data_IF_309460220598
#
_entry.id   IF_309460220598
#
_cell.length_a   1.000
_cell.length_b   1.000
_cell.length_c   1.000
_cell.angle_alpha   90.00
_cell.angle_beta   90.00
_cell.angle_gamma   90.00
#
_symmetry.space_group_name_H-M   'P 1'
#
loop_
_entity.id
_entity.type
_entity.pdbx_description
1 polymer ?
#
# COMPACT_ATOMS: atom_id res chain seq x y z
N UNK A 1 -51.41 81.19 10.17
CA UNK A 1 -50.64 80.15 11.05
C UNK A 1 -50.36 78.91 10.73
N UNK A 2 -49.56 78.55 9.31
CA UNK A 2 -49.40 76.96 9.30
C UNK A 2 -47.99 76.92 9.00
N UNK A 3 -47.42 76.00 10.34
CA UNK A 3 -45.99 75.01 10.15
C UNK A 3 -45.85 74.07 8.93
N UNK A 4 -45.33 74.25 8.00
CA UNK A 4 -45.12 73.30 7.45
C UNK A 4 -43.68 72.44 7.42
N UNK A 5 -44.35 71.33 7.89
CA UNK A 5 -43.01 70.41 8.23
C UNK A 5 -42.73 70.06 6.81
N UNK A 6 -41.19 69.73 6.92
CA UNK A 6 -40.53 69.54 5.21
C UNK A 6 -39.84 67.75 6.15
N UNK A 7 -40.14 67.09 5.08
CA UNK A 7 -40.31 65.72 5.93
C UNK A 7 -38.33 65.51 4.74
N UNK A 8 -37.66 65.55 4.91
CA UNK A 8 -36.26 64.82 4.01
C UNK A 8 -36.48 63.27 4.44
N UNK A 9 -36.58 62.97 2.95
CA UNK A 9 -35.93 61.73 3.01
C UNK A 9 -34.83 61.10 3.03
N UNK A 10 -34.13 60.11 3.61
CA UNK A 10 -32.75 60.23 3.31
C UNK A 10 -32.49 58.24 2.91
N UNK A 11 -32.47 58.81 1.46
CA UNK A 11 -32.29 57.13 0.20
C UNK A 11 -31.00 56.74 1.14
N UNK A 12 -30.46 55.45 1.86
CA UNK A 12 -29.61 55.11 2.03
C UNK A 12 -29.29 53.97 1.20
N UNK A 13 -28.60 54.51 0.13
CA UNK A 13 -27.62 53.33 -1.00
C UNK A 13 -27.14 52.34 -0.40
N UNK A 14 -27.77 51.14 -0.05
CA UNK A 14 -26.91 50.33 0.70
C UNK A 14 -26.39 49.49 -0.99
N UNK A 15 -24.99 49.66 -0.88
CA UNK A 15 -23.89 49.61 -1.66
C UNK A 15 -23.73 47.63 -1.31
N UNK A 16 -24.40 46.78 -1.70
CA UNK A 16 -24.25 45.73 -0.97
C UNK A 16 -22.80 45.06 -2.52
N UNK A 17 -21.48 45.31 -1.40
CA UNK A 17 -20.21 44.85 -2.21
C UNK A 17 -20.26 43.61 -1.91
N UNK A 18 -20.80 42.83 -3.24
CA UNK A 18 -20.44 41.43 -3.03
C UNK A 18 -18.58 41.21 -3.43
N UNK A 19 -18.52 40.89 -2.06
CA UNK A 19 -17.10 39.99 -2.12
C UNK A 19 -17.24 38.91 -2.58
N UNK A 20 -16.80 38.87 -4.12
CA UNK A 20 -16.33 37.58 -4.93
C UNK A 20 -15.55 36.77 -3.49
N UNK A 21 -15.99 35.93 -3.20
CA UNK A 21 -15.29 34.98 -2.31
C UNK A 21 -13.94 34.92 -3.10
N UNK A 22 -13.08 34.74 -2.87
CA UNK A 22 -12.24 34.42 -3.78
C UNK A 22 -11.45 33.01 -4.40
N UNK A 23 -11.86 33.18 -5.65
CA UNK A 23 -12.15 31.57 -6.13
C UNK A 23 -10.11 30.95 -5.61
N UNK A 24 -10.66 29.72 -5.20
CA UNK A 24 -9.53 29.01 -4.86
C UNK A 24 -9.22 28.53 -6.26
N UNK A 25 -7.68 28.72 -6.56
CA UNK A 25 -6.79 28.67 -7.85
C UNK A 25 -7.59 27.65 -8.18
N UNK A 26 -8.25 27.30 -9.58
CA UNK A 26 -8.68 25.91 -10.13
C UNK A 26 -7.53 25.31 -10.44
N UNK A 27 -7.67 23.98 -9.53
CA UNK A 27 -6.36 22.50 -9.23
C UNK A 27 -7.13 22.06 -10.65
N UNK A 28 -5.79 21.70 -11.52
CA UNK A 28 -5.84 20.82 -12.37
C UNK A 28 -4.74 19.04 -12.09
N UNK A 29 -5.06 18.69 -13.12
CA UNK A 29 -4.04 17.27 -13.43
C UNK A 29 -2.29 17.88 -13.42
N UNK A 30 -2.15 19.08 -13.55
CA UNK A 30 -0.82 19.91 -13.81
C UNK A 30 -0.62 21.01 -13.08
N UNK A 31 -1.39 21.16 -12.04
CA UNK A 31 -1.01 22.48 -11.27
C UNK A 31 -1.73 22.62 -10.04
N UNK A 32 -1.31 22.28 -8.71
CA UNK A 32 -2.08 22.16 -7.30
C UNK A 32 -1.38 21.87 -6.54
N UNK A 33 -1.87 21.33 -5.45
CA UNK A 33 -1.44 20.18 -4.54
C UNK A 33 -1.56 19.02 -4.02
N UNK A 34 -0.98 18.10 -3.59
CA UNK A 34 -1.74 16.82 -3.41
C UNK A 34 -0.73 16.20 -1.90
N UNK A 35 -1.67 15.70 -1.11
CA UNK A 35 -1.17 14.76 -0.27
C UNK A 35 -1.27 13.00 -0.12
N UNK A 36 -0.80 12.21 -0.45
CA UNK A 36 -0.74 11.20 -0.35
C UNK A 36 -0.47 10.59 0.60
N UNK A 37 -1.08 9.76 1.56
CA UNK A 37 -0.96 8.78 2.67
C UNK A 37 -0.59 7.20 1.96
N UNK A 38 0.80 7.01 2.15
CA UNK A 38 0.92 5.60 1.28
C UNK A 38 1.27 4.35 2.38
N UNK A 39 0.89 3.33 3.12
CA UNK A 39 1.17 2.15 3.56
C UNK A 39 2.65 2.12 3.99
N UNK A 40 3.25 1.98 5.01
CA UNK A 40 4.47 2.81 5.37
C UNK A 40 5.44 1.83 4.37
N UNK A 41 5.30 0.52 3.65
CA UNK A 41 5.82 -0.29 3.40
C UNK A 41 6.21 0.18 1.98
N UNK A 42 5.49 0.93 1.26
CA UNK A 42 5.36 1.60 -0.47
C UNK A 42 5.45 3.43 -0.19
N UNK A 43 6.26 3.63 1.11
CA UNK A 43 6.27 4.93 0.72
C UNK A 43 7.08 5.55 -0.03
N UNK A 44 8.09 5.00 0.02
CA UNK A 44 9.41 4.93 -0.75
C UNK A 44 9.36 5.00 -2.26
N UNK A 45 8.61 4.03 -2.32
CA UNK A 45 8.07 3.69 -4.06
C UNK A 45 6.57 4.64 -4.45
N UNK A 46 6.29 5.17 -3.88
CA UNK A 46 4.86 6.24 -4.37
C UNK A 46 6.10 7.50 -3.70
N UNK A 47 6.94 7.63 -3.20
CA UNK A 47 7.66 8.50 -3.29
C UNK A 47 8.54 8.99 -4.77
N UNK A 48 8.90 7.59 -5.53
CA UNK A 48 9.13 7.50 -6.38
C UNK A 48 8.53 8.30 -7.71
N UNK A 49 7.45 7.70 -7.48
CA UNK A 49 5.92 8.17 -8.56
C UNK A 49 5.50 9.48 -8.65
N UNK A 50 5.73 10.09 -7.29
CA UNK A 50 5.07 11.53 -7.10
C UNK A 50 6.55 12.33 -7.71
N UNK A 51 8.41 12.14 -7.42
CA UNK A 51 9.29 12.67 -8.09
C UNK A 51 8.88 12.51 -9.24
N UNK A 52 9.17 11.91 -10.16
CA UNK A 52 8.81 11.37 -11.69
C UNK A 52 7.57 12.50 -11.96
N UNK A 53 6.39 12.23 -11.58
CA UNK A 53 5.31 13.24 -11.82
C UNK A 53 5.51 14.64 -11.45
N UNK A 54 6.08 14.98 -10.28
CA UNK A 54 6.70 16.76 -10.23
C UNK A 54 7.43 17.28 -11.44
N UNK A 55 8.51 16.02 -11.50
CA UNK A 55 9.29 16.72 -12.68
C UNK A 55 8.56 16.63 -14.03
N UNK A 56 7.56 15.96 -14.36
CA UNK A 56 7.41 16.22 -15.40
C UNK A 56 5.98 17.50 -15.60
N UNK A 57 5.36 17.76 -14.37
CA UNK A 57 4.45 19.11 -14.12
C UNK A 57 5.37 20.01 -13.08
N UNK A 58 6.25 20.18 -13.16
CA UNK A 58 6.65 21.70 -12.12
C UNK A 58 5.60 22.02 -11.28
N UNK A 59 4.31 23.03 -11.35
CA UNK A 59 3.50 23.73 -10.79
C UNK A 59 2.86 22.76 -9.96
N UNK A 60 3.40 21.41 -10.04
CA UNK A 60 2.43 20.42 -9.09
C UNK A 60 3.04 20.30 -7.82
N UNK A 61 2.57 19.97 -6.63
CA UNK A 61 2.96 19.95 -5.28
C UNK A 61 3.12 18.89 -4.58
N UNK A 62 3.36 17.69 -4.24
CA UNK A 62 2.94 15.83 -4.00
C UNK A 62 3.97 15.70 -2.59
N UNK A 63 3.13 15.75 -1.12
CA UNK A 63 3.81 15.29 -0.57
C UNK A 63 3.06 13.80 -0.31
N UNK A 64 4.39 12.63 -0.02
CA UNK A 64 3.75 11.54 0.31
C UNK A 64 4.47 11.45 1.96
N UNK A 65 3.40 11.15 3.03
CA UNK A 65 3.72 10.12 4.05
C UNK A 65 3.11 8.64 4.04
N UNK A 66 4.11 8.22 4.94
CA UNK A 66 4.04 6.92 5.45
C UNK A 66 2.53 6.52 6.85
N UNK A 67 1.71 5.93 6.47
CA UNK A 67 1.37 5.30 7.90
C UNK A 67 0.92 4.28 7.54
N UNK A 68 0.25 4.02 8.31
CA UNK A 68 -0.84 2.11 8.72
C UNK A 68 -2.00 2.32 7.51
N UNK A 69 -2.16 0.94 6.91
CA UNK A 69 -3.37 0.98 5.58
C UNK A 69 -4.47 1.08 6.35
N UNK A 70 -5.12 1.08 7.50
CA UNK A 70 -5.80 1.32 8.24
C UNK A 70 -6.26 2.97 8.31
N UNK A 71 -4.98 3.54 8.95
CA UNK A 71 -5.02 5.07 9.21
C UNK A 71 -5.47 5.36 7.95
N UNK A 72 -4.98 5.00 6.75
CA UNK A 72 -4.77 5.93 5.50
C UNK A 72 -6.15 5.85 5.07
N UNK A 73 -6.87 4.58 5.20
CA UNK A 73 -8.48 4.43 4.61
C UNK A 73 -9.47 5.42 5.79
N UNK A 74 -8.65 5.20 6.84
CA UNK A 74 -9.55 6.13 7.42
C UNK A 74 -9.56 7.93 7.36
N UNK A 75 -8.42 8.27 6.74
CA UNK A 75 -8.36 9.35 6.45
C UNK A 75 -9.00 9.93 4.76
N UNK A 76 -8.55 8.72 4.13
CA UNK A 76 -9.87 8.88 2.80
C UNK A 76 -11.38 9.37 3.13
N UNK A 77 -11.75 8.33 4.10
CA UNK A 77 -12.97 8.06 4.19
C UNK A 77 -13.81 9.29 5.14
N UNK A 78 -12.80 9.99 5.59
CA UNK A 78 -13.24 11.51 6.59
C UNK A 78 -13.08 12.30 5.11
N UNK A 79 -13.11 12.17 4.43
CA UNK A 79 -12.09 13.62 3.12
C UNK A 79 -11.14 14.13 3.56
N UNK A 80 -10.19 14.22 4.57
CA UNK A 80 -9.02 14.71 5.35
C UNK A 80 -7.81 14.52 4.57
N UNK A 81 -7.72 13.89 3.37
CA UNK A 81 -7.08 13.13 2.48
C UNK A 81 -7.69 12.58 0.51
N UNK A 82 -6.70 13.46 0.00
CA UNK A 82 -7.81 12.76 -1.38
C UNK A 82 -6.73 11.49 -2.34
N UNK A 83 -5.64 11.54 -1.65
CA UNK A 83 -5.01 10.16 -2.20
C UNK A 83 -4.70 9.06 -1.60
N UNK A 84 -4.58 7.78 -1.13
CA UNK A 84 -4.00 6.75 -0.95
C UNK A 84 -3.62 5.53 -0.86
N UNK A 85 -2.58 5.22 -0.98
CA UNK A 85 -1.56 3.99 -1.83
C UNK A 85 -1.71 3.26 -0.48
N UNK A 86 -2.54 1.46 -0.85
CA UNK A 86 -2.80 0.65 0.04
C UNK A 86 -2.67 -0.42 -0.64
N UNK A 87 -2.40 -1.75 0.65
CA UNK A 87 -2.30 -3.37 -0.28
C UNK A 87 -3.23 -4.16 0.08
N UNK A 88 -4.72 -3.57 -0.08
CA UNK A 88 -5.48 -4.29 0.21
C UNK A 88 -7.06 -3.45 -0.53
N UNK A 89 -7.98 -3.74 -1.08
CA UNK A 89 -8.84 -2.95 -1.52
C UNK A 89 -9.85 -2.66 -0.42
N UNK A 90 -10.57 -1.72 -0.06
CA UNK A 90 -11.56 -1.13 1.01
C UNK A 90 -12.48 -2.46 0.90
N UNK A 91 -12.96 -2.92 2.09
CA UNK A 91 -14.21 -4.12 2.77
C UNK A 91 -15.00 -3.45 2.31
N UNK A 92 -16.60 -3.82 2.90
CA UNK A 92 -17.89 -4.21 2.36
C UNK A 92 -18.20 -2.95 3.34
N UNK A 93 -17.72 -2.53 4.86
CA UNK A 93 -18.00 -1.88 5.55
C UNK A 93 -17.59 0.07 5.21
N UNK A 94 -16.03 -0.26 4.38
CA UNK A 94 -15.42 0.79 4.43
C UNK A 94 -16.34 1.25 3.31
N UNK A 95 -16.88 0.30 2.16
CA UNK A 95 -17.56 1.22 1.30
C UNK A 95 -18.78 1.38 1.62
N UNK A 96 -19.62 0.94 1.74
CA UNK A 96 -20.74 1.49 2.55
C UNK A 96 -20.73 2.97 3.61
N UNK A 97 -19.43 3.41 4.44
CA UNK A 97 -19.01 4.18 4.83
C UNK A 97 -19.46 5.33 3.43
N UNK A 98 -17.83 4.90 2.54
CA UNK A 98 -17.99 6.15 1.52
C UNK A 98 -19.34 6.22 1.04
N UNK A 99 -20.30 5.29 0.59
CA UNK A 99 -21.41 5.93 -0.06
C UNK A 99 -22.23 6.58 1.16
N UNK A 100 -22.34 6.23 1.79
CA UNK A 100 -23.30 7.21 2.98
C UNK A 100 -22.68 8.34 3.45
N UNK A 101 -21.49 8.59 2.85
CA UNK A 101 -20.93 9.68 3.18
C UNK A 101 -20.90 10.81 1.43
N UNK A 102 -21.48 9.95 0.41
CA UNK A 102 -21.87 10.52 -0.94
C UNK A 102 -20.34 10.94 -1.22
N UNK A 103 -18.92 10.33 -0.83
CA UNK A 103 -17.63 10.42 -1.09
C UNK A 103 -17.52 9.33 -2.22
N UNK A 104 -17.26 10.09 -3.66
CA UNK A 104 -16.77 9.47 -4.89
C UNK A 104 -15.34 8.88 -4.77
N UNK A 105 -15.24 7.83 -4.75
CA UNK A 105 -13.65 6.92 -4.27
C UNK A 105 -13.38 6.24 -5.38
N UNK A 106 -12.60 6.77 -6.82
CA UNK A 106 -11.63 5.90 -7.71
C UNK A 106 -10.87 4.71 -6.86
N UNK A 107 -11.17 3.89 -7.05
CA UNK A 107 -10.38 2.41 -6.90
C UNK A 107 -9.58 2.43 -7.93
N UNK A 108 -8.04 2.54 -8.04
CA UNK A 108 -7.19 1.72 -9.09
C UNK A 108 -5.85 0.77 -8.78
N UNK A 109 -6.18 -0.32 -9.10
CA UNK A 109 -4.93 -1.34 -8.74
C UNK A 109 -3.97 -0.69 -9.80
N UNK A 110 -2.67 -0.77 -9.02
CA UNK A 110 -1.56 -0.40 -9.72
C UNK A 110 -0.33 -1.30 -9.87
N UNK A 111 -0.67 -2.20 -9.25
CA UNK A 111 0.47 -3.59 -9.29
C UNK A 111 -0.27 -4.24 -8.52
N UNK A 112 0.94 -5.56 -8.48
CA UNK A 112 0.69 -6.94 -7.60
C UNK A 112 2.01 -6.74 -6.48
N UNK A 113 2.25 -7.35 -5.44
CA UNK A 113 3.10 -7.11 -4.52
C UNK A 113 3.03 -8.74 -3.68
N UNK A 114 4.15 -9.29 -3.00
CA UNK A 114 3.69 -10.09 -2.01
C UNK A 114 4.29 -10.11 -0.90
N UNK A 115 4.14 -11.17 0.36
CA UNK A 115 4.51 -11.29 1.42
C UNK A 115 5.70 -12.40 1.17
N UNK A 116 6.85 -11.84 1.69
CA UNK A 116 7.87 -13.18 2.15
C UNK A 116 7.93 -13.74 3.31
N UNK A 117 8.12 -14.47 3.46
CA UNK A 117 8.63 -15.13 4.69
C UNK A 117 9.72 -15.34 5.16
N UNK A 118 10.62 -14.95 5.92
CA UNK A 118 11.75 -14.52 5.96
C UNK A 118 12.47 -15.01 7.55
N UNK A 119 13.75 -15.71 7.48
CA UNK A 119 14.45 -15.95 8.34
C UNK A 119 15.56 -15.47 8.85
N UNK A 120 16.20 -16.19 9.90
CA UNK A 120 17.81 -15.20 9.65
C UNK A 120 19.25 -16.56 8.53
N UNK A 121 20.03 -15.87 8.05
CA UNK A 121 20.79 -16.66 6.93
C UNK A 121 21.32 -18.25 8.03
N UNK A 122 21.47 -17.80 8.91
CA UNK A 122 21.95 -19.47 9.66
C UNK A 122 21.02 -20.51 9.61
N UNK A 123 19.39 -20.10 9.37
CA UNK A 123 18.74 -21.19 9.94
C UNK A 123 18.36 -22.23 8.82
N UNK A 124 18.77 -23.48 8.73
CA UNK A 124 19.11 -24.28 7.87
C UNK A 124 17.49 -24.80 6.79
N UNK A 125 16.22 -24.15 7.30
CA UNK A 125 15.07 -24.34 6.61
C UNK A 125 15.22 -23.52 5.24
N UNK A 126 14.96 -24.43 3.96
CA UNK A 126 15.27 -23.67 2.37
C UNK A 126 13.69 -23.24 2.19
N UNK A 127 12.75 -23.97 2.52
CA UNK A 127 11.21 -23.57 1.81
C UNK A 127 10.29 -24.19 3.28
N UNK A 128 9.06 -23.59 2.98
CA UNK A 128 8.00 -23.57 4.40
C UNK A 128 7.11 -24.14 3.26
N UNK A 129 5.80 -25.55 3.68
CA UNK A 129 3.92 -25.91 3.78
C UNK A 129 3.58 -24.44 3.56
N UNK A 130 2.66 -24.50 2.30
CA UNK A 130 1.55 -23.12 2.43
C UNK A 130 0.65 -23.20 3.95
N UNK A 131 0.77 -24.47 4.51
CA UNK A 131 0.04 -25.16 5.77
C UNK A 131 0.29 -24.54 6.88
N UNK A 132 1.86 -25.34 6.90
CA UNK A 132 2.75 -24.72 8.05
C UNK A 132 3.32 -23.46 8.16
N UNK A 133 3.18 -22.45 7.02
CA UNK A 133 2.45 -20.97 7.84
C UNK A 133 1.74 -20.74 8.24
N UNK A 134 0.42 -21.48 7.80
CA UNK A 134 -0.97 -20.79 8.49
C UNK A 134 -0.84 -21.35 10.11
N UNK A 135 -0.43 -22.36 10.41
CA UNK A 135 0.13 -23.31 11.85
C UNK A 135 1.36 -22.84 12.44
N UNK A 136 2.05 -22.02 12.19
CA UNK A 136 2.72 -21.16 12.83
C UNK A 136 1.73 -19.50 13.20
N UNK A 137 1.05 -19.19 12.18
CA UNK A 137 -0.02 -18.07 12.51
C UNK A 137 -0.78 -18.32 13.58
N UNK A 138 -1.23 -19.44 13.76
CA UNK A 138 -2.38 -19.69 14.53
C UNK A 138 -1.41 -20.27 15.51
N UNK A 139 -0.20 -20.47 16.21
CA UNK A 139 0.14 -21.05 16.81
C UNK A 139 -0.05 -22.48 17.22
N UNK A 140 -0.25 -23.17 16.40
CA UNK A 140 -0.44 -24.60 15.94
C UNK A 140 0.70 -25.44 15.88
N UNK A 141 1.70 -24.51 15.31
CA UNK A 141 3.36 -24.83 14.96
C UNK A 141 4.27 -23.83 16.05
N UNK A 142 4.71 -24.37 17.17
CA UNK A 142 5.72 -23.53 17.86
C UNK A 142 7.13 -23.79 17.40
N UNK A 143 7.04 -25.17 17.45
CA UNK A 143 8.98 -25.62 17.04
C UNK A 143 9.48 -25.48 15.94
N UNK A 144 10.60 -25.46 15.46
CA UNK A 144 11.52 -25.94 13.65
C UNK A 144 11.13 -27.33 14.27
N UNK A 145 11.48 -27.99 14.83
CA UNK A 145 11.54 -29.09 14.56
C UNK A 145 9.95 -29.76 14.31
N UNK A 146 8.90 -29.23 14.09
CA UNK A 146 7.42 -29.24 13.82
C UNK A 146 7.38 -29.64 12.47
N UNK A 147 8.39 -28.84 11.45
CA UNK A 147 8.31 -28.29 10.08
C UNK A 147 8.96 -29.49 9.42
N UNK A 148 8.42 -30.13 8.44
CA UNK A 148 8.63 -31.45 7.52
C UNK A 148 10.31 -31.30 7.60
N UNK A 149 10.35 -32.28 7.60
CA UNK A 149 12.33 -32.43 7.74
C UNK A 149 13.33 -31.42 8.12
N UNK A 150 13.18 -30.67 8.81
CA UNK A 150 13.34 -29.76 9.75
C UNK A 150 14.09 -30.15 11.04
N UNK A 151 15.67 -30.27 11.61
CA UNK A 151 16.32 -30.72 12.29
C UNK A 151 16.71 -29.61 13.45
N UNK A 152 15.76 -28.75 13.13
CA UNK A 152 16.46 -27.14 13.48
C UNK A 152 15.48 -26.87 15.33
N UNK A 153 16.61 -27.13 16.16
CA UNK A 153 16.18 -27.35 17.65
C UNK A 153 15.57 -25.52 18.15
N UNK A 154 15.01 -25.96 19.09
CA UNK A 154 14.19 -24.18 19.35
C UNK A 154 13.06 -23.91 18.79
N UNK A 155 12.11 -23.15 19.54
CA UNK A 155 10.92 -22.35 19.33
C UNK A 155 10.86 -21.37 18.48
N UNK A 156 10.18 -21.32 17.53
CA UNK A 156 9.79 -20.27 16.33
C UNK A 156 9.45 -19.18 16.72
N UNK A 157 10.03 -18.05 17.35
CA UNK A 157 9.55 -16.52 17.29
C UNK A 157 8.92 -16.19 16.34
N UNK A 158 7.68 -15.86 16.19
CA UNK A 158 7.10 -15.90 15.04
C UNK A 158 7.27 -13.45 16.03
N UNK A 159 7.86 -13.13 14.60
CA UNK A 159 7.71 -11.25 14.78
C UNK A 159 6.76 -11.17 13.34
N UNK A 160 5.74 -9.66 14.15
CA UNK A 160 5.28 -9.35 12.83
C UNK A 160 5.13 -8.04 13.49
N UNK A 161 4.70 -7.11 12.21
CA UNK A 161 4.04 -5.96 12.44
C UNK A 161 2.70 -5.64 13.52
N UNK A 162 2.08 -4.37 13.62
CA UNK A 162 0.94 -4.26 14.89
C UNK A 162 -0.13 -4.83 13.45
N UNK A 163 -1.75 -4.66 14.10
CA UNK A 163 -2.77 -5.34 13.91
C UNK A 163 -3.39 -4.21 12.57
N UNK A 164 -2.63 -3.06 12.87
CA UNK A 164 -3.27 -1.73 11.76
C UNK A 164 -2.17 -2.18 10.77
N UNK A 165 -1.50 -3.29 10.88
CA UNK A 165 -0.74 -3.02 9.39
C UNK A 165 -1.00 -3.98 8.20
N UNK A 166 -0.63 -3.53 7.06
CA UNK A 166 -1.05 -3.88 6.04
C UNK A 166 -1.17 -5.67 5.95
N UNK A 167 0.55 -6.21 6.25
CA UNK A 167 0.60 -7.34 6.23
C UNK A 167 -0.05 -7.98 6.74
N UNK A 168 -0.50 -7.69 8.28
CA UNK A 168 -1.10 -8.60 9.20
C UNK A 168 -2.81 -8.28 8.94
N UNK A 169 -3.32 -7.40 8.22
CA UNK A 169 -4.59 -7.53 7.50
C UNK A 169 -4.81 -8.80 6.36
N UNK A 170 -3.73 -8.57 5.25
CA UNK A 170 -3.34 -9.38 4.78
C UNK A 170 -3.26 -10.95 4.86
N UNK A 171 -2.21 -11.24 5.96
CA UNK A 171 -2.20 -12.84 6.46
C UNK A 171 -3.45 -12.92 7.23
N UNK A 172 -4.31 -12.32 7.63
CA UNK A 172 -5.81 -12.43 8.23
C UNK A 172 -6.76 -12.90 6.95
N UNK A 173 -6.84 -12.20 6.03
CA UNK A 173 -7.66 -12.21 5.11
C UNK A 173 -7.40 -13.24 4.33
N UNK A 174 -6.09 -13.83 3.99
CA UNK A 174 -5.42 -15.01 3.54
C UNK A 174 -5.57 -16.40 3.73
N UNK A 175 -5.47 -16.43 5.50
CA UNK A 175 -5.61 -17.80 6.35
C UNK A 175 -6.90 -17.45 7.30
N UNK A 176 -7.41 -16.52 6.75
CA UNK A 176 -8.89 -16.85 8.31
C UNK A 176 -10.41 -16.27 7.91
N UNK A 177 -11.12 -17.03 7.84
CA UNK A 177 -12.23 -16.79 7.38
C UNK A 177 -12.99 -15.32 8.36
N UNK A 178 -12.88 -15.64 9.80
CA UNK A 178 -13.15 -14.72 10.67
C UNK A 178 -11.80 -13.89 11.51
N UNK A 179 -11.92 -12.83 11.94
CA UNK A 179 -11.09 -12.11 12.65
C UNK A 179 -10.24 -12.35 13.56
N UNK A 180 -9.58 -13.92 13.18
CA UNK A 180 -9.20 -14.45 14.70
C UNK A 180 -7.79 -13.41 14.67
N UNK A 181 -6.95 -13.55 15.89
CA UNK A 181 -5.89 -12.98 16.62
C UNK A 181 -4.52 -14.22 16.03
N UNK A 182 -3.48 -13.54 15.73
CA UNK A 182 -2.60 -14.23 14.75
C UNK A 182 -1.51 -14.08 16.18
N UNK A 183 -1.06 -15.36 16.63
CA UNK A 183 0.12 -15.88 17.37
C UNK A 183 1.61 -15.12 17.25
N UNK A 184 1.26 -14.29 17.35
CA UNK A 184 2.38 -12.97 17.36
C UNK A 184 3.20 -13.55 18.66
N UNK A 185 4.61 -13.68 18.76
CA UNK A 185 5.75 -13.48 19.37
C UNK A 185 6.06 -12.54 20.25
N UNK A 186 6.30 -11.48 18.66
CA UNK A 186 6.95 -10.21 19.05
C UNK A 186 6.39 -9.25 17.76
N UNK A 187 5.72 -8.09 18.35
CA UNK A 187 5.38 -7.02 17.46
C UNK A 187 6.03 -6.06 17.60
N UNK A 188 6.35 -5.83 15.98
CA UNK A 188 7.28 -4.43 16.56
C UNK A 188 6.60 -3.34 15.00
N UNK A 189 6.76 -1.99 15.05
CA UNK A 189 6.27 -0.68 14.35
C UNK A 189 5.93 -0.78 13.42
N UNK A 190 6.87 -1.61 12.55
CA UNK A 190 7.45 -1.39 11.16
C UNK A 190 7.91 -2.91 10.49
N UNK A 191 8.35 -3.21 8.83
CA UNK A 191 8.61 -4.04 8.70
C UNK A 191 10.02 -4.26 8.47
N UNK A 192 10.44 -2.77 8.81
CA UNK A 192 12.40 -2.70 8.70
C UNK A 192 12.38 -2.89 9.98
N UNK A 193 12.31 -2.96 11.00
CA UNK A 193 12.07 -3.49 12.50
C UNK A 193 11.95 -4.86 12.27
N UNK A 194 11.01 -5.63 11.66
CA UNK A 194 10.66 -7.36 11.54
C UNK A 194 12.40 -7.85 11.08
N UNK A 195 12.83 -6.90 9.97
CA UNK A 195 13.65 -7.51 9.35
C UNK A 195 15.25 -7.51 10.15
N UNK A 196 15.25 -6.35 10.76
CA UNK A 196 16.30 -6.39 11.91
C UNK A 196 16.20 -6.72 13.01
N UNK A 197 15.02 -7.75 13.19
CA UNK A 197 14.65 -8.62 14.05
C UNK A 197 15.11 -10.04 13.89
N UNK A 198 15.19 -10.32 12.93
CA UNK A 198 15.48 -11.55 12.34
C UNK A 198 16.65 -11.35 12.26
N UNK A 199 17.25 -10.40 11.76
CA UNK A 199 19.05 -9.83 11.32
C UNK A 199 19.79 -10.84 12.66
N UNK A 200 19.27 -10.29 13.98
CA UNK A 200 20.02 -10.68 15.25
C UNK A 200 19.25 -12.01 16.06
N UNK A 201 18.44 -12.33 15.72
CA UNK A 201 17.46 -13.35 16.44
C UNK A 201 17.53 -15.18 14.97
N UNK A 202 18.05 -16.20 15.22
CA UNK A 202 18.51 -17.06 14.74
C UNK A 202 17.08 -17.76 14.09
N UNK A 203 16.25 -18.02 15.66
CA UNK A 203 14.93 -18.94 15.90
C UNK A 203 13.74 -17.93 15.69
N UNK A 204 13.88 -16.36 15.06
CA UNK A 204 13.06 -15.41 14.29
C UNK A 204 12.37 -16.51 12.77
N UNK A 205 11.08 -16.07 13.06
CA UNK A 205 10.56 -16.23 11.52
C UNK A 205 9.35 -14.75 11.26
N UNK A 206 9.76 -14.23 10.33
CA UNK A 206 9.36 -13.06 10.24
C UNK A 206 8.40 -12.87 8.49
N UNK A 207 7.57 -12.45 8.61
CA UNK A 207 6.70 -12.05 7.16
C UNK A 207 6.77 -10.74 6.98
N UNK A 208 6.75 -10.12 5.63
CA UNK A 208 7.49 -8.62 5.52
C UNK A 208 6.61 -8.77 3.88
N UNK A 209 6.36 -7.45 3.66
CA UNK A 209 6.56 -7.28 1.82
C UNK A 209 7.68 -7.13 1.16
N UNK A 210 7.75 -7.55 -0.22
CA UNK A 210 8.81 -7.48 -0.70
C UNK A 210 9.64 -5.87 -1.05
N UNK A 211 8.57 -5.22 -0.63
CA UNK A 211 8.97 -3.84 -0.74
C UNK A 211 10.40 -3.37 0.63
N UNK A 212 10.09 -4.18 1.53
CA UNK A 212 11.23 -3.87 2.57
C UNK A 212 12.11 -4.79 2.28
N UNK A 213 12.57 -5.52 1.49
CA UNK A 213 13.59 -6.23 1.37
C UNK A 213 14.24 -5.64 0.14
N UNK A 214 14.02 -5.04 -0.40
CA UNK A 214 14.60 -4.04 -1.53
C UNK A 214 16.33 -3.43 -1.15
N UNK A 215 16.33 -2.61 0.60
CA UNK A 215 17.56 -1.91 1.02
C UNK A 215 18.05 -3.24 2.07
N UNK A 216 17.58 -4.40 1.98
CA UNK A 216 17.49 -5.37 2.80
C UNK A 216 19.49 -5.79 2.80
N UNK A 217 20.25 -5.44 3.09
CA UNK A 217 21.82 -5.71 3.08
C UNK A 217 21.76 -6.94 4.10
N UNK A 218 22.15 -8.34 3.58
CA UNK A 218 23.23 -9.34 4.45
C UNK A 218 22.14 -9.98 5.58
N UNK A 219 22.49 -11.44 6.10
CA UNK A 219 21.80 -11.92 7.13
C UNK A 219 20.52 -12.28 7.38
N UNK A 220 19.24 -11.88 5.97
CA UNK A 220 18.22 -12.40 6.28
C UNK A 220 18.14 -13.48 4.81
N UNK A 221 17.38 -14.63 4.97
CA UNK A 221 17.00 -15.59 3.85
C UNK A 221 15.58 -15.48 4.17
N UNK A 222 14.89 -15.84 2.40
CA UNK A 222 13.72 -15.40 2.03
C UNK A 222 13.22 -17.31 1.85
N UNK A 223 12.66 -17.84 2.89
CA UNK A 223 11.84 -19.19 2.24
C UNK A 223 11.18 -19.37 0.94
N UNK A 224 11.49 -20.47 -0.09
CA UNK A 224 10.25 -20.78 -0.83
C UNK A 224 8.74 -21.12 -0.17
N UNK A 225 8.07 -20.87 -0.33
CA UNK A 225 6.88 -21.39 -0.05
C UNK A 225 5.99 -21.96 -1.16
N UNK A 226 5.48 -22.89 -0.62
CA UNK A 226 4.61 -24.12 -1.13
C UNK A 226 3.63 -23.26 -2.01
N UNK A 227 3.55 -23.83 -3.55
CA UNK A 227 2.24 -23.06 -4.35
C UNK A 227 1.28 -24.24 -3.96
N UNK A 228 0.01 -22.99 -3.80
CA UNK A 228 -1.54 -23.60 -4.01
C UNK A 228 -2.17 -23.88 -5.12
N UNK A 229 -1.51 -23.46 -6.63
CA UNK A 229 -2.24 -23.54 -7.80
C UNK A 229 -1.37 -24.74 -8.69
N UNK A 230 -0.82 -25.40 -8.17
CA UNK A 230 -0.44 -26.91 -8.91
C UNK A 230 -0.23 -28.01 -8.32
N UNK A 231 -0.49 -28.85 -9.12
CA UNK A 231 -1.53 -30.42 -8.03
C UNK A 231 0.39 -30.77 -8.19
N UNK A 232 1.52 -30.93 -8.60
CA UNK A 232 2.81 -31.27 -7.85
C UNK A 232 3.28 -30.36 -6.78
N UNK A 233 4.24 -31.01 -5.45
CA UNK A 233 4.71 -30.38 -4.51
C UNK A 233 5.77 -29.38 -5.12
N UNK A 234 5.46 -28.00 -5.50
CA UNK A 234 6.02 -26.77 -6.11
C UNK A 234 6.55 -25.92 -4.67
N UNK A 235 7.80 -25.60 -4.97
CA UNK A 235 8.10 -24.63 -3.65
C UNK A 235 8.85 -23.49 -4.33
N UNK A 236 8.39 -22.17 -4.00
CA UNK A 236 8.60 -21.03 -4.76
C UNK A 236 9.09 -19.88 -4.01
N UNK A 237 10.14 -19.06 -4.30
CA UNK A 237 10.51 -17.98 -4.03
C UNK A 237 9.50 -17.07 -4.40
N UNK A 238 8.87 -15.67 -3.64
CA UNK A 238 8.19 -14.05 -4.34
C UNK A 238 8.61 -13.20 -5.25
N UNK A 239 9.41 -13.55 -6.26
CA UNK A 239 10.07 -13.23 -7.75
C UNK A 239 8.77 -12.50 -8.56
N UNK A 240 8.62 -11.69 -9.20
CA UNK A 240 7.92 -11.01 -10.23
C UNK A 240 7.02 -11.92 -11.35
N UNK A 241 8.27 -12.77 -11.85
CA UNK A 241 7.07 -13.99 -12.60
C UNK A 241 6.90 -14.87 -11.59
N UNK A 242 6.86 -15.41 -10.77
CA UNK A 242 6.04 -16.53 -9.48
C UNK A 242 5.02 -15.58 -9.11
N UNK A 243 4.94 -14.67 -9.08
CA UNK A 243 3.82 -13.55 -8.80
C UNK A 243 2.62 -13.74 -9.60
N UNK A 244 3.25 -12.98 -10.55
CA UNK A 244 2.45 -12.70 -12.32
C UNK A 244 1.73 -13.90 -12.85
N UNK A 245 2.59 -15.60 -12.50
CA UNK A 245 1.80 -16.55 -12.62
C UNK A 245 1.11 -17.11 -11.54
N UNK A 246 0.75 -16.44 -10.62
CA UNK A 246 0.09 -16.86 -9.25
C UNK A 246 0.78 -18.22 -8.76
N UNK A 247 1.54 -18.45 -9.04
CA UNK A 247 2.04 -19.63 -8.77
C UNK A 247 3.14 -19.09 -7.04
N UNK A 248 3.11 -17.76 -6.81
CA UNK A 248 3.40 -17.97 -5.52
C UNK A 248 1.87 -17.30 -4.25
N UNK A 249 1.95 -18.18 -3.46
CA UNK A 249 0.44 -17.76 -2.56
C UNK A 249 0.33 -16.44 -1.68
N UNK A 250 0.83 -15.98 -1.48
CA UNK A 250 1.36 -14.96 -0.62
C UNK A 250 1.42 -13.74 -1.56
N UNK A 251 0.49 -13.22 -2.85
CA UNK A 251 0.38 -12.39 -3.41
C UNK A 251 -0.33 -11.36 -2.95
N UNK A 252 -0.62 -10.11 -3.12
CA UNK A 252 -1.39 -9.02 -3.05
C UNK A 252 -1.63 -7.88 -4.17
N UNK A 253 -2.87 -7.40 -4.03
CA UNK A 253 -2.79 -6.31 -4.95
C UNK A 253 -2.29 -5.22 -4.12
N UNK A 254 -1.69 -3.65 -5.52
CA UNK A 254 -1.72 -2.72 -4.65
C UNK A 254 -2.67 -1.90 -5.03
N UNK A 255 -3.35 -0.94 -4.10
CA UNK A 255 -4.41 0.29 -4.82
C UNK A 255 -3.63 1.61 -4.84
N UNK A 256 -4.21 2.43 -5.71
CA UNK A 256 -4.20 3.72 -5.22
C UNK A 256 -5.63 3.94 -5.38
N UNK A 257 -6.25 5.44 -4.08
CA UNK A 257 -6.97 5.31 -4.38
C UNK A 257 -7.11 7.11 -4.36
N UNK A 258 -8.02 7.75 -4.83
CA UNK A 258 -8.45 9.03 -5.00
C UNK A 258 -9.96 9.48 -4.85
N UNK A 259 -9.72 10.45 -4.13
CA UNK A 259 -11.42 11.13 -3.58
C UNK A 259 -11.08 12.27 -4.18
N UNK A 260 -12.56 12.58 -4.85
CA UNK A 260 -12.56 14.29 -5.05
C UNK A 260 -13.43 14.11 -6.55
N UNK A 261 -12.54 15.21 -7.66
CA UNK A 261 -12.39 15.68 -8.79
C UNK A 261 -11.29 14.54 -9.44
N UNK A 262 -11.70 13.97 -10.75
CA UNK A 262 -10.66 13.46 -11.42
C UNK A 262 -9.80 14.68 -12.81
N UNK A 263 -10.34 15.67 -12.00
CA UNK A 263 -9.27 16.45 -13.02
C UNK A 263 -8.34 17.23 -12.71
N UNK A 264 -8.49 16.72 -10.97
CA UNK A 264 -7.34 17.41 -9.91
C UNK A 264 -6.18 16.80 -10.20
N UNK A 265 -4.89 17.50 -9.13
CA UNK A 265 -3.60 16.75 -9.29
C UNK A 265 -3.79 14.98 -8.53
N UNK A 266 -4.72 14.81 -7.97
CA UNK A 266 -4.97 13.23 -7.87
C UNK A 266 -5.11 12.24 -8.82
N UNK A 267 -6.67 13.06 -9.81
CA UNK A 267 -6.53 12.60 -10.90
C UNK A 267 -5.27 11.82 -11.95
N UNK A 268 -4.71 13.12 -12.15
CA UNK A 268 -3.55 13.41 -12.73
C UNK A 268 -2.08 12.15 -12.48
N UNK A 269 -2.34 12.17 -11.03
CA UNK A 269 -1.36 11.56 -10.64
C UNK A 269 -1.83 9.81 -10.78
N UNK A 270 -3.09 9.42 -10.33
CA UNK A 270 -3.05 8.54 -10.42
C UNK A 270 -3.02 7.45 -12.09
N UNK A 271 -3.63 8.67 -12.80
CA UNK A 271 -3.30 8.18 -14.34
C UNK A 271 -1.87 8.03 -14.38
N UNK A 272 -1.12 9.47 -13.85
CA UNK A 272 0.47 8.72 -14.41
C UNK A 272 0.76 7.32 -13.99
N UNK A 273 0.47 6.79 -12.57
CA UNK A 273 0.92 6.02 -12.04
C UNK A 273 0.62 4.68 -13.01
N UNK A 274 -0.38 4.99 -13.41
CA UNK A 274 -0.83 3.46 -14.58
C UNK A 274 -0.56 3.87 -15.92
N UNK A 275 0.17 4.72 -15.87
CA UNK A 275 0.79 5.17 -17.37
C UNK A 275 2.31 4.00 -17.77
N UNK A 276 2.98 3.81 -19.01
CA UNK A 276 3.81 3.18 -19.27
C UNK A 276 4.96 3.68 -18.53
N UNK A 277 5.28 5.34 -17.75
CA UNK A 277 6.12 5.63 -17.18
C UNK A 277 5.84 5.00 -15.96
N UNK A 278 5.00 5.49 -15.17
CA UNK A 278 4.74 4.96 -14.06
C UNK A 278 4.75 3.71 -13.75
N UNK A 279 4.04 2.98 -14.42
CA UNK A 279 4.53 1.36 -14.86
C UNK A 279 5.60 0.57 -14.69
N UNK A 280 6.59 1.21 -15.51
CA UNK A 280 8.01 1.19 -15.63
C UNK A 280 8.71 1.49 -13.59
N UNK A 281 8.12 2.44 -12.78
CA UNK A 281 8.67 2.42 -11.86
C UNK A 281 8.41 1.28 -10.73
N UNK A 282 6.50 0.96 -10.99
CA UNK A 282 6.02 0.19 -10.47
C UNK A 282 7.40 -1.35 -10.59
N UNK A 283 7.53 -1.73 -11.94
CA UNK A 283 8.28 -2.97 -12.07
C UNK A 283 9.32 -2.43 -11.37
N UNK A 284 10.15 -1.79 -11.75
CA UNK A 284 11.55 -1.00 -11.29
C UNK A 284 11.59 -1.76 -9.36
N UNK A 285 10.53 -1.03 -8.88
CA UNK A 285 9.65 -1.26 -7.84
C UNK A 285 9.65 -2.49 -6.98
N UNK A 286 10.21 -4.13 -8.05
CA UNK A 286 10.31 -5.48 -7.68
C UNK A 286 8.18 -5.96 -7.66
N UNK A 287 7.60 -5.13 -8.14
CA UNK A 287 6.14 -5.30 -8.07
C UNK A 287 6.08 -5.89 -9.68
N UNK A 288 4.53 -6.76 -9.42
CA UNK A 288 4.23 -6.77 -10.88
C UNK A 288 3.51 -5.69 -11.63
N UNK A 289 3.77 -5.26 -12.68
CA UNK A 289 2.90 -4.18 -13.04
C UNK A 289 1.67 -4.70 -13.75
N UNK A 290 0.20 -3.38 -13.97
CA UNK A 290 -0.98 -4.10 -14.41
C UNK A 290 -0.76 -3.60 -15.71
N UNK A 291 0.18 -2.91 -16.00
CA UNK A 291 0.58 -3.13 -17.80
C UNK A 291 1.82 -3.32 -18.17
N UNK A 292 2.58 -4.22 -18.32
CA UNK A 292 3.62 -5.07 -18.64
C UNK A 292 4.17 -3.83 -19.93
N UNK A 293 5.05 -2.82 -19.77
CA UNK A 293 5.86 -2.36 -20.39
C UNK A 293 6.45 -3.08 -21.38
N UNK A 294 5.78 -2.93 -22.43
CA UNK A 294 6.55 -3.75 -23.55
C UNK A 294 8.21 -2.97 -24.01
N UNK A 295 9.28 -4.03 -23.84
CA UNK A 295 10.38 -3.97 -24.54
C UNK A 295 10.45 -3.63 -25.83
N UNK A 296 10.49 -2.30 -26.42
CA UNK A 296 11.29 -2.49 -27.94
C UNK A 296 12.04 -3.05 -28.25
N UNK A 297 12.40 -3.98 -28.80
CA UNK A 297 13.57 -4.44 -29.31
C UNK A 297 13.84 -4.16 -30.66
N UNK A 298 14.49 -3.52 -30.30
CA UNK A 298 15.15 -2.78 -32.20
C UNK A 298 15.80 -3.48 -32.47
N UNK A 299 15.24 -5.08 -33.33
CA UNK A 299 16.19 -5.99 -34.49
C UNK A 299 16.79 -4.96 -35.49
N UNK A 300 17.86 -4.79 -34.68
CA UNK A 300 19.04 -4.12 -36.21
C UNK A 300 19.31 -5.41 -37.15
N UNK A 301 18.63 -5.06 -38.21
CA UNK A 301 18.88 -5.91 -39.54
C UNK A 301 20.02 -4.84 -39.76
N UNK A 302 20.96 -5.60 -39.71
CA UNK A 302 22.35 -5.78 -40.72
C UNK A 302 21.87 -6.30 -42.49
#
# INVERSE_FOLDING_TARGET
>A
MKSAAIFVILLSISVAACRKRPEKPEETATKGSLVVLASQSYEDFIRLEANEYVRSYPDVNISVRGTSTREAIVHLLNDSVQCICVDRPLNDEERQVAAKAELIVAENKIGEGALAVIVHETNPVEHIAFQDVKDILTGSIKAWTSLKESRWEGDIRLVLTGRNSGTYEILQNHFFKIQSPLSVTTTVENEKEVVEYIRTHPQALGIVSIAALRNVARKTKVLAVESTNVMDELFVKPTQLNIYRALYPLHYSLYLYTSGSSRGVGGGFSTFVRSMQGQKIVQSGGFVPVVVPNRIIQINTE
#
